data_IF_804894593721
#
_entry.id   IF_804894593721
#
_cell.length_a   1.000
_cell.length_b   1.000
_cell.length_c   1.000
_cell.angle_alpha   90.00
_cell.angle_beta   90.00
_cell.angle_gamma   90.00
#
_symmetry.space_group_name_H-M   'P 1'
#
loop_
_entity.id
_entity.type
_entity.pdbx_description
1 polymer ?
#
# COMPACT_ATOMS: atom_id res chain seq x y z
N UNK A 1 -10.21 -18.42 1.60
CA UNK A 1 -11.39 -17.49 0.47
C UNK A 1 -11.07 -16.31 0.82
N UNK A 2 -10.75 -15.54 0.08
CA UNK A 2 -10.66 -14.04 0.16
C UNK A 2 -11.98 -13.09 -0.40
N UNK A 3 -12.90 -12.70 0.32
CA UNK A 3 -14.34 -12.06 0.03
C UNK A 3 -13.47 -11.19 -0.52
N UNK A 4 -13.62 -9.76 -1.67
CA UNK A 4 -13.22 -8.99 -2.05
C UNK A 4 -14.36 -8.57 -2.71
N UNK A 5 -15.28 -7.61 -1.38
CA UNK A 5 -16.18 -6.76 -1.77
C UNK A 5 -15.93 -5.48 -2.83
N UNK A 6 -16.53 -5.06 -3.71
CA UNK A 6 -16.23 -4.37 -4.81
C UNK A 6 -15.68 -2.68 -4.72
N UNK A 7 -15.98 -2.51 -3.24
CA UNK A 7 -16.54 -0.89 -3.05
C UNK A 7 -16.17 -0.54 -1.50
N UNK A 8 -15.67 -1.81 -1.07
CA UNK A 8 -14.98 -1.62 0.40
C UNK A 8 -14.38 -2.71 0.73
N UNK A 9 -12.95 -2.35 -0.03
CA UNK A 9 -11.95 -3.47 0.68
C UNK A 9 -11.98 -4.33 1.83
N UNK A 10 -12.93 -4.92 2.36
CA UNK A 10 -13.06 -5.86 3.29
C UNK A 10 -11.99 -6.68 3.11
N UNK A 11 -10.73 -7.08 3.50
CA UNK A 11 -9.79 -8.31 3.39
C UNK A 11 -9.97 -9.38 4.29
N UNK A 12 -10.57 -10.37 4.47
CA UNK A 12 -10.91 -11.19 5.24
C UNK A 12 -9.64 -12.01 5.40
N UNK A 13 -8.59 -11.76 6.39
CA UNK A 13 -7.25 -12.32 6.37
C UNK A 13 -7.31 -14.14 7.30
N UNK A 14 -7.96 -14.91 6.90
CA UNK A 14 -8.02 -16.25 7.90
C UNK A 14 -7.06 -17.17 7.08
N UNK A 15 -6.84 -17.10 5.92
CA UNK A 15 -6.26 -18.06 5.58
C UNK A 15 -4.74 -17.61 5.09
N UNK A 16 -4.04 -16.42 4.78
CA UNK A 16 -2.72 -16.01 4.62
C UNK A 16 -1.46 -16.99 5.37
N UNK A 17 -0.58 -17.60 4.29
CA UNK A 17 0.84 -18.42 4.95
C UNK A 17 1.20 -18.20 5.56
N UNK A 18 1.55 -18.88 6.74
CA UNK A 18 2.56 -18.44 7.92
C UNK A 18 3.62 -18.47 7.21
N UNK A 19 4.52 -17.23 6.88
CA UNK A 19 6.13 -17.24 6.11
C UNK A 19 7.33 -17.15 7.21
N UNK A 20 8.15 -18.17 7.11
CA UNK A 20 9.34 -17.81 7.71
C UNK A 20 10.09 -16.58 7.96
N UNK A 21 10.65 -16.02 9.22
CA UNK A 21 11.50 -14.89 9.01
C UNK A 21 12.81 -15.23 8.50
N UNK A 22 13.28 -13.95 8.45
CA UNK A 22 14.56 -14.00 7.46
C UNK A 22 15.59 -13.26 8.73
N UNK A 23 16.89 -13.36 7.99
CA UNK A 23 18.37 -12.75 8.96
C UNK A 23 18.23 -11.49 8.22
N UNK A 24 17.79 -11.65 7.01
CA UNK A 24 18.52 -9.96 6.40
C UNK A 24 17.00 -9.69 5.81
N UNK A 25 17.42 -8.59 5.61
CA UNK A 25 16.16 -7.48 4.59
C UNK A 25 16.10 -7.95 3.09
N UNK A 26 15.23 -8.10 2.50
CA UNK A 26 15.17 -8.51 1.53
C UNK A 26 13.51 -8.17 0.62
N UNK A 27 13.33 -9.19 -0.37
CA UNK A 27 11.89 -9.44 -0.66
C UNK A 27 11.49 -10.40 -0.69
N UNK A 28 9.84 -10.41 -0.31
CA UNK A 28 9.18 -11.42 -0.59
C UNK A 28 8.57 -10.97 -1.82
N UNK A 29 8.68 -12.57 -2.92
CA UNK A 29 8.36 -12.52 -3.69
C UNK A 29 7.41 -13.34 -4.17
N UNK A 30 5.72 -12.96 -4.85
CA UNK A 30 4.99 -14.18 -5.38
C UNK A 30 4.99 -14.47 -6.75
N UNK A 31 5.76 -15.90 -6.74
CA UNK A 31 5.94 -16.80 -8.25
C UNK A 31 4.61 -17.43 -8.64
N UNK A 32 4.52 -17.63 -10.04
CA UNK A 32 3.87 -18.80 -10.64
C UNK A 32 4.63 -19.74 -10.17
N UNK A 33 4.34 -21.17 -10.57
CA UNK A 33 5.35 -22.28 -10.40
C UNK A 33 6.42 -22.67 -11.17
N UNK A 34 6.57 -21.96 -12.76
CA UNK A 34 7.32 -21.95 -13.76
C UNK A 34 8.40 -20.67 -13.77
N UNK A 35 8.43 -19.74 -12.70
CA UNK A 35 8.91 -18.87 -12.79
C UNK A 35 10.70 -18.92 -12.36
N UNK A 36 11.78 -18.91 -12.91
CA UNK A 36 13.33 -18.72 -12.65
C UNK A 36 13.66 -18.50 -11.79
N UNK A 37 12.72 -17.50 -11.16
CA UNK A 37 13.56 -17.08 -9.94
C UNK A 37 13.71 -17.98 -8.79
N UNK A 38 12.66 -18.73 -8.55
CA UNK A 38 12.59 -19.70 -7.77
C UNK A 38 13.62 -21.19 -7.62
N UNK A 39 14.37 -21.07 -8.86
CA UNK A 39 15.86 -21.71 -9.03
C UNK A 39 16.89 -21.20 -9.05
N UNK A 40 16.82 -20.14 -8.42
CA UNK A 40 18.14 -19.72 -8.69
C UNK A 40 18.56 -19.61 -7.39
N UNK A 41 20.39 -19.54 -7.55
CA UNK A 41 21.21 -20.07 -6.30
C UNK A 41 20.91 -19.19 -5.27
N UNK A 42 20.64 -18.86 -3.58
CA UNK A 42 20.87 -18.45 -2.66
C UNK A 42 19.08 -17.54 -2.28
N UNK A 43 17.90 -17.83 -3.65
CA UNK A 43 16.76 -17.61 -3.14
C UNK A 43 16.08 -18.85 -2.44
N UNK A 44 15.59 -18.39 -1.56
CA UNK A 44 14.72 -19.24 -0.42
C UNK A 44 13.45 -19.26 -0.86
N UNK A 45 13.08 -20.56 -1.38
CA UNK A 45 11.28 -20.84 -1.10
C UNK A 45 11.09 -20.90 0.19
N UNK A 46 10.12 -20.14 0.65
CA UNK A 46 9.05 -19.84 1.96
C UNK A 46 7.66 -20.27 2.39
N UNK A 47 7.03 -20.52 1.28
CA UNK A 47 5.58 -21.14 1.54
C UNK A 47 5.09 -21.31 -0.15
N UNK A 48 4.17 -22.40 0.09
CA UNK A 48 3.07 -21.95 -1.05
C UNK A 48 2.13 -21.37 -0.84
N UNK A 49 1.37 -20.69 -2.10
CA UNK A 49 0.56 -19.31 -2.25
C UNK A 49 -0.92 -20.58 -2.81
N UNK A 50 -2.13 -19.89 -1.98
CA UNK A 50 -3.27 -20.48 -3.04
C UNK A 50 -3.05 -20.49 -4.56
N UNK A 51 -3.37 -21.79 -5.23
CA UNK A 51 -3.42 -21.72 -6.93
C UNK A 51 -1.86 -22.65 -6.93
N UNK A 52 -1.23 -22.86 -6.11
CA UNK A 52 -0.11 -23.95 -6.23
C UNK A 52 1.27 -22.84 -6.37
N UNK A 53 1.30 -21.48 -6.78
CA UNK A 53 2.16 -20.52 -6.40
C UNK A 53 3.26 -20.30 -5.28
N UNK A 54 4.29 -19.70 -5.57
CA UNK A 54 5.49 -19.69 -4.81
C UNK A 54 5.34 -18.38 -3.93
N UNK A 55 5.95 -18.54 -3.00
CA UNK A 55 6.57 -17.42 -2.15
C UNK A 55 7.86 -17.72 -2.00
N UNK A 56 9.17 -16.99 -2.47
CA UNK A 56 10.26 -16.84 -2.48
C UNK A 56 11.30 -15.71 -2.06
N UNK A 57 12.05 -15.68 -0.97
CA UNK A 57 12.67 -14.91 -0.61
C UNK A 57 14.48 -14.09 -1.18
N UNK A 58 14.16 -12.43 -1.46
CA UNK A 58 15.16 -12.50 -1.89
C UNK A 58 16.01 -11.68 -1.45
N UNK A 59 16.96 -12.02 -1.00
CA UNK A 59 17.94 -11.29 0.44
C UNK A 59 18.47 -10.06 -0.79
N UNK A 60 18.48 -9.09 -0.13
CA UNK A 60 19.03 -7.79 -0.62
C UNK A 60 19.39 -6.60 0.32
N UNK A 61 20.18 -5.67 0.46
CA UNK A 61 20.54 -4.56 1.31
C UNK A 61 20.08 -3.36 0.14
N UNK A 62 19.48 -3.55 -0.76
CA UNK A 62 18.88 -2.42 -2.11
C UNK A 62 17.14 -3.20 -2.31
N UNK A 63 16.66 -3.05 -1.48
CA UNK A 63 14.87 -3.31 -1.85
C UNK A 63 14.29 -3.03 -3.28
N UNK A 64 14.16 -1.76 -2.90
CA UNK A 64 13.89 -1.10 -4.09
C UNK A 64 14.21 -0.91 -5.30
N UNK A 65 15.60 -0.97 -5.73
CA UNK A 65 16.40 -1.31 -6.66
C UNK A 65 16.41 -2.92 -7.20
N UNK A 66 16.39 -3.78 -6.40
CA UNK A 66 16.13 -5.76 -6.63
C UNK A 66 14.76 -5.51 -6.90
N UNK A 67 13.89 -4.85 -6.58
CA UNK A 67 12.69 -5.00 -7.00
C UNK A 67 12.26 -3.97 -8.25
N UNK A 68 12.56 -3.66 -8.69
CA UNK A 68 12.94 -2.90 -10.16
C UNK A 68 13.66 -3.92 -11.15
N UNK A 69 14.05 -4.69 -10.83
CA UNK A 69 14.77 -5.48 -11.93
C UNK A 69 13.79 -7.00 -11.76
N UNK A 70 13.23 -7.44 -10.71
CA UNK A 70 13.12 -8.51 -9.73
C UNK A 70 11.36 -8.24 -10.66
N UNK A 71 10.65 -7.31 -10.65
CA UNK A 71 9.52 -7.22 -11.20
C UNK A 71 9.29 -7.47 -12.97
N UNK A 72 10.28 -7.73 -13.47
CA UNK A 72 10.38 -7.62 -15.16
C UNK A 72 10.61 -8.98 -15.19
N UNK A 73 11.07 -9.78 -14.54
CA UNK A 73 11.16 -11.22 -14.59
C UNK A 73 10.04 -12.10 -15.27
N UNK A 74 9.58 -13.19 -15.85
CA UNK A 74 8.55 -13.63 -16.12
C UNK A 74 8.30 -14.16 -14.98
N UNK A 75 6.89 -14.80 -15.15
CA UNK A 75 6.30 -15.53 -13.53
C UNK A 75 6.22 -14.88 -12.07
N UNK A 76 6.91 -13.59 -12.14
CA UNK A 76 6.98 -12.96 -10.92
C UNK A 76 5.09 -12.38 -10.85
N UNK A 77 4.88 -12.15 -9.57
CA UNK A 77 3.32 -11.87 -9.75
C UNK A 77 3.54 -10.85 -8.81
N UNK A 78 3.95 -10.59 -7.72
CA UNK A 78 3.88 -9.45 -6.72
C UNK A 78 5.11 -9.49 -6.12
N UNK A 79 5.23 -8.51 -5.53
CA UNK A 79 6.37 -7.85 -4.92
C UNK A 79 5.81 -7.47 -3.60
N UNK A 80 6.60 -7.68 -2.60
CA UNK A 80 6.62 -6.72 -1.11
C UNK A 80 8.25 -6.53 -0.67
N UNK A 81 8.68 -5.66 0.40
CA UNK A 81 9.88 -5.14 0.86
C UNK A 81 9.42 -5.79 2.30
N UNK A 82 10.22 -7.14 2.86
CA UNK A 82 10.76 -7.33 3.88
C UNK A 82 11.51 -6.97 4.74
N UNK A 83 11.65 -6.56 5.94
CA UNK A 83 12.76 -6.45 6.58
C UNK A 83 13.14 -7.55 7.51
N UNK A 84 14.60 -7.64 7.67
CA UNK A 84 15.00 -8.85 8.56
C UNK A 84 14.00 -8.40 9.86
N UNK A 85 14.05 -10.05 10.36
CA UNK A 85 13.03 -10.63 11.12
C UNK A 85 11.68 -11.12 11.01
N UNK A 86 10.89 -11.79 11.71
CA UNK A 86 9.91 -12.30 11.20
C UNK A 86 8.84 -11.40 10.31
N UNK A 87 8.21 -12.19 9.90
CA UNK A 87 7.50 -11.67 8.74
C UNK A 87 5.69 -11.22 9.22
N UNK A 88 5.87 -10.32 9.50
CA UNK A 88 4.60 -9.36 9.99
C UNK A 88 3.37 -9.71 9.39
N UNK A 89 1.92 -9.61 9.97
CA UNK A 89 0.69 -9.49 9.08
C UNK A 89 0.61 -8.63 7.73
N UNK A 90 1.47 -7.30 8.09
CA UNK A 90 1.24 -6.14 7.38
C UNK A 90 2.13 -6.13 6.08
N UNK A 91 3.07 -7.11 6.11
CA UNK A 91 4.00 -7.15 5.09
C UNK A 91 3.16 -8.62 4.63
N UNK A 92 2.67 -9.34 4.61
CA UNK A 92 2.03 -9.99 4.07
C UNK A 92 0.86 -9.72 3.31
N UNK A 93 -0.31 -8.61 4.29
CA UNK A 93 -1.24 -7.85 3.53
C UNK A 93 -0.47 -7.24 2.45
N UNK A 94 0.87 -6.01 2.49
CA UNK A 94 1.19 -5.68 1.73
C UNK A 94 1.52 -6.76 0.19
N UNK A 95 2.27 -7.56 0.41
CA UNK A 95 2.63 -9.04 -0.54
C UNK A 95 1.23 -9.44 -1.19
N UNK A 96 -0.38 -9.40 -0.58
CA UNK A 96 -1.64 -9.77 -1.17
C UNK A 96 -2.20 -8.25 -1.85
N UNK A 97 -1.48 -7.36 -1.52
CA UNK A 97 -2.12 -6.24 -2.32
C UNK A 97 -1.54 -5.94 -3.29
N UNK A 98 -0.79 -6.20 -3.48
CA UNK A 98 0.26 -6.18 -4.81
C UNK A 98 -0.03 -7.39 -6.26
N UNK A 99 -0.28 -8.19 -5.59
CA UNK A 99 -0.92 -9.23 -6.05
C UNK A 99 -2.29 -8.78 -6.74
N UNK A 100 -3.82 -7.77 -5.72
CA UNK A 100 -4.64 -7.73 -6.21
C UNK A 100 -4.46 -6.59 -7.31
N UNK A 101 -3.31 -5.83 -6.83
CA UNK A 101 -3.06 -4.11 -7.79
C UNK A 101 -3.00 -4.86 -10.00
N UNK A 102 -2.08 -6.42 -9.54
CA UNK A 102 -2.09 -7.22 -10.37
C UNK A 102 -3.51 -7.34 -11.32
N UNK A 103 -4.02 -7.63 -10.41
CA UNK A 103 -5.53 -8.60 -11.14
C UNK A 103 -6.59 -7.62 -11.56
N UNK A 104 -6.65 -6.15 -11.02
CA UNK A 104 -7.29 -5.41 -10.99
C UNK A 104 -6.95 -4.18 -11.95
N UNK A 105 -5.64 -4.20 -12.10
CA UNK A 105 -4.82 -2.74 -13.28
C UNK A 105 -4.54 -3.24 -14.09
N UNK A 106 -3.76 -4.57 -14.12
CA UNK A 106 -3.43 -4.75 -15.53
C UNK A 106 -4.05 -4.98 -16.71
N UNK A 107 -5.18 -5.32 -16.47
CA UNK A 107 -6.11 -5.86 -17.70
C UNK A 107 -6.87 -4.31 -18.28
N UNK A 108 -6.85 -3.59 -17.72
CA UNK A 108 -7.06 -2.02 -17.75
C UNK A 108 -6.10 -1.41 -18.34
N UNK A 109 -4.95 -1.38 -17.98
CA UNK A 109 -3.71 -1.33 -18.61
C UNK A 109 -3.33 -1.75 -19.78
N UNK A 110 -3.82 -3.11 -20.21
CA UNK A 110 -3.28 -3.71 -21.16
C UNK A 110 -4.59 -2.97 -22.18
N UNK A 111 -5.50 -2.82 -22.06
CA UNK A 111 -6.70 -2.31 -23.17
C UNK A 111 -6.38 -1.14 -23.47
N UNK A 112 -6.00 -0.18 -22.67
CA UNK A 112 -5.56 1.45 -23.13
C UNK A 112 -4.26 1.64 -23.90
N UNK A 113 -3.28 0.97 -23.25
CA UNK A 113 -2.33 0.78 -23.90
C UNK A 113 -1.88 0.65 -25.30
N UNK A 114 -2.72 -0.25 -25.43
CA UNK A 114 -3.15 -0.88 -26.86
C UNK A 114 -3.52 0.21 -27.54
N UNK A 115 -4.15 1.09 -27.30
CA UNK A 115 -4.35 2.39 -28.55
C UNK A 115 -3.49 2.75 -28.66
N UNK A 116 -2.54 3.28 -28.15
CA UNK A 116 -1.29 4.54 -27.94
C UNK A 116 0.07 3.83 -27.73
N UNK A 117 0.43 2.97 -27.22
CA UNK A 117 1.81 2.90 -26.78
C UNK A 117 2.47 0.96 -26.81
N UNK A 118 3.86 1.09 -26.72
CA UNK A 118 4.30 0.01 -26.58
C UNK A 118 4.07 -0.84 -25.86
N UNK A 119 3.13 -2.16 -25.62
CA UNK A 119 3.13 -2.88 -24.36
C UNK A 119 4.31 -2.91 -23.79
N UNK A 120 5.51 -3.02 -24.00
CA UNK A 120 6.60 -3.54 -23.68
C UNK A 120 7.16 -2.74 -22.16
N UNK A 121 6.12 -1.77 -21.53
CA UNK A 121 6.27 -0.82 -20.73
C UNK A 121 5.35 -1.04 -19.61
N UNK A 122 4.37 -2.13 -19.09
CA UNK A 122 3.77 -2.35 -18.70
C UNK A 122 4.41 -3.67 -17.49
N UNK A 123 4.51 -3.10 -16.11
CA UNK A 123 4.97 -3.75 -15.44
C UNK A 123 4.34 -5.03 -15.16
N UNK A 124 5.22 -6.04 -14.96
CA UNK A 124 4.39 -7.79 -14.59
C UNK A 124 3.93 -7.96 -13.44
N UNK A 125 5.14 -7.15 -12.63
CA UNK A 125 4.59 -7.17 -11.09
C UNK A 125 4.40 -5.71 -10.91
N UNK A 126 3.33 -6.00 -9.31
CA UNK A 126 3.62 -4.54 -8.39
C UNK A 126 4.46 -4.82 -7.76
N UNK A 127 5.03 -3.58 -6.69
CA UNK A 127 6.00 -3.46 -5.80
C UNK A 127 5.07 -2.48 -4.43
N UNK A 128 5.27 -3.63 -3.36
CA UNK A 128 4.26 -2.78 -2.12
C UNK A 128 5.38 -2.80 -0.92
N UNK A 129 4.98 -2.05 0.42
CA UNK A 129 5.44 -2.29 1.42
C UNK A 129 4.39 -2.07 2.68
N UNK A 130 4.52 -2.34 3.47
CA UNK A 130 3.70 -1.76 4.46
C UNK A 130 4.21 -0.69 5.57
N UNK A 131 3.57 0.45 6.46
CA UNK A 131 4.35 1.53 7.40
C UNK A 131 5.49 0.87 8.27
N UNK A 132 5.35 0.50 9.11
CA UNK A 132 5.77 -0.35 10.02
C UNK A 132 7.85 -0.60 9.63
N UNK A 133 7.48 -1.60 8.53
CA UNK A 133 8.79 -2.05 7.31
C UNK A 133 9.09 -0.78 6.75
N UNK A 134 8.39 0.00 6.36
CA UNK A 134 9.03 1.26 5.26
C UNK A 134 10.05 2.62 5.53
N UNK A 135 9.49 2.94 6.96
CA UNK A 135 9.77 3.91 7.29
C UNK A 135 11.29 4.28 7.47
N UNK A 136 11.89 3.14 7.12
CA UNK A 136 13.63 2.83 7.57
C UNK A 136 14.19 3.17 6.17
N UNK A 137 13.23 2.81 4.95
CA UNK A 137 13.42 3.41 3.39
C UNK A 137 13.41 5.49 3.06
N UNK A 138 14.34 5.75 3.81
CA UNK A 138 14.38 6.80 3.85
C UNK A 138 14.47 7.94 3.05
N UNK A 139 14.91 7.24 1.72
CA UNK A 139 15.16 7.82 0.20
C UNK A 139 14.56 6.88 -0.37
N UNK A 140 12.89 6.81 -1.01
CA UNK A 140 12.87 6.97 -2.14
C UNK A 140 13.59 7.19 -3.64
N UNK A 141 14.34 6.68 -4.39
CA UNK A 141 15.09 6.65 -5.26
C UNK A 141 14.11 8.07 -6.21
N UNK A 142 14.89 8.55 -6.55
CA UNK A 142 14.38 10.02 -7.30
C UNK A 142 13.98 10.02 -8.54
N UNK A 143 13.94 8.16 -9.31
CA UNK A 143 13.31 7.55 -9.96
C UNK A 143 11.98 7.04 -9.80
N UNK A 144 11.96 6.59 -8.60
CA UNK A 144 10.43 5.98 -7.88
C UNK A 144 9.67 6.78 -7.29
N UNK A 145 8.28 6.95 -7.85
CA UNK A 145 7.24 7.42 -7.14
C UNK A 145 6.35 6.26 -5.89
N UNK A 146 6.15 7.23 -4.65
CA UNK A 146 5.64 6.78 -3.64
C UNK A 146 3.86 6.81 -3.62
N UNK A 147 3.01 5.74 -3.83
CA UNK A 147 1.88 6.22 -3.85
C UNK A 147 0.95 5.47 -2.06
N UNK A 148 0.07 6.37 -1.44
CA UNK A 148 -0.25 5.68 -0.43
C UNK A 148 -1.80 4.89 -0.67
N UNK A 149 -1.79 3.43 -0.38
CA UNK A 149 -3.03 3.02 -0.21
C UNK A 149 -3.32 3.05 1.23
N UNK A 150 -4.70 3.26 1.23
CA UNK A 150 -5.13 3.13 2.69
C UNK A 150 -6.09 1.84 2.53
N UNK A 151 -6.11 0.88 3.00
CA UNK A 151 -7.17 -0.60 3.22
C UNK A 151 -7.43 -0.32 4.77
N UNK A 152 -8.73 -1.12 4.61
CA UNK A 152 -9.50 -1.57 5.54
C UNK A 152 -9.26 -3.23 5.62
N UNK A 153 -8.87 -4.06 6.60
CA UNK A 153 -8.60 -5.07 6.81
C UNK A 153 -9.30 -5.83 7.77
N UNK A 154 -10.12 -6.65 7.67
CA UNK A 154 -11.07 -7.48 8.84
C UNK A 154 -10.00 -8.72 9.25
N UNK A 155 -9.68 -8.34 10.84
CA UNK A 155 -8.72 -9.16 11.86
C UNK A 155 -9.94 -10.16 12.48
N UNK A 156 -10.59 -10.62 11.20
CA UNK A 156 -11.66 -11.56 12.69
C UNK A 156 -12.91 -10.77 13.19
N UNK A 157 -12.49 -10.08 14.26
CA UNK A 157 -12.99 -9.68 15.54
C UNK A 157 -13.33 -7.98 15.16
N UNK A 158 -12.15 -7.13 14.44
CA UNK A 158 -11.76 -5.78 14.50
C UNK A 158 -11.27 -5.76 12.85
N UNK A 159 -11.62 -4.52 12.82
CA UNK A 159 -11.43 -4.06 11.56
C UNK A 159 -10.30 -3.19 11.43
N UNK A 160 -8.84 -3.37 10.86
CA UNK A 160 -7.84 -2.47 11.12
C UNK A 160 -7.46 -1.75 9.46
N UNK A 161 -7.33 -0.23 10.21
CA UNK A 161 -7.33 0.12 8.69
C UNK A 161 -5.42 0.62 9.21
N UNK A 162 -4.70 -0.12 7.74
CA UNK A 162 -3.53 -0.23 7.19
C UNK A 162 -3.22 0.33 6.25
N UNK A 163 -1.72 1.09 6.38
CA UNK A 163 -1.29 2.22 5.18
C UNK A 163 -0.15 1.41 4.69
N UNK A 164 -0.53 0.98 2.72
CA UNK A 164 0.17 0.31 2.16
C UNK A 164 0.90 1.27 1.07
N UNK A 165 2.06 1.05 0.87
CA UNK A 165 2.88 2.07 0.25
C UNK A 165 2.97 1.17 -1.38
N UNK A 166 2.59 1.66 -2.33
CA UNK A 166 2.96 1.38 -4.13
C UNK A 166 4.18 1.63 -4.27
N UNK A 167 5.26 1.55 -5.22
CA UNK A 167 6.31 2.26 -5.55
C UNK A 167 6.22 1.29 -7.03
N UNK A 168 6.55 2.98 -7.95
CA UNK A 168 6.20 2.90 -9.12
C UNK A 168 7.47 3.56 -9.67
N UNK A 169 8.11 2.81 -11.19
CA UNK A 169 8.73 4.25 -11.80
C UNK A 169 8.13 5.47 -11.78
N UNK A 170 8.86 6.71 -11.70
CA UNK A 170 7.93 8.19 -11.96
C UNK A 170 7.07 8.24 -13.70
N UNK A 171 7.71 7.80 -14.14
CA UNK A 171 6.99 7.85 -15.43
C UNK A 171 5.90 7.41 -15.39
N UNK A 172 5.81 5.90 -15.16
CA UNK A 172 4.53 5.26 -14.92
C UNK A 172 3.69 5.93 -13.59
N UNK A 173 3.86 6.42 -12.80
CA UNK A 173 2.86 7.57 -11.52
C UNK A 173 2.81 8.72 -12.33
N UNK A 174 3.79 9.10 -13.27
CA UNK A 174 2.77 10.27 -14.00
C UNK A 174 1.92 10.03 -15.14
N UNK A 175 2.51 9.18 -15.46
CA UNK A 175 1.11 8.44 -16.87
C UNK A 175 -0.36 8.04 -15.98
N UNK A 176 0.00 7.50 -14.57
CA UNK A 176 -1.44 6.99 -14.27
C UNK A 176 -2.20 8.20 -13.77
N UNK A 177 -0.92 9.02 -12.23
CA UNK A 177 -1.72 9.57 -11.42
C UNK A 177 -1.52 11.16 -11.99
N UNK A 178 -0.66 11.68 -12.78
CA UNK A 178 -0.62 12.64 -13.29
C UNK A 178 0.34 13.52 -11.86
N UNK A 179 0.78 15.17 -12.15
CA UNK A 179 1.16 16.10 -11.16
C UNK A 179 0.88 15.59 -9.77
N UNK A 180 -0.25 14.67 -9.27
CA UNK A 180 -1.03 14.88 -8.21
C UNK A 180 0.20 14.28 -6.95
N UNK A 181 0.69 13.15 -8.18
CA UNK A 181 1.67 12.09 -6.71
C UNK A 181 2.22 12.99 -5.89
N UNK A 182 3.20 14.22 -6.66
CA UNK A 182 3.81 15.21 -5.59
C UNK A 182 2.89 15.90 -4.67
N UNK A 183 2.20 16.13 -5.56
CA UNK A 183 1.20 17.08 -4.58
C UNK A 183 0.81 16.29 -2.73
N UNK A 184 0.25 14.68 -3.16
CA UNK A 184 0.03 13.88 -1.76
C UNK A 184 1.28 13.77 -0.73
N UNK A 185 2.51 13.95 -1.21
CA UNK A 185 3.64 13.97 -0.25
C UNK A 185 3.44 14.58 1.01
N UNK A 186 3.27 15.45 1.41
CA UNK A 186 2.93 16.16 2.57
C UNK A 186 1.98 15.43 3.57
N UNK A 187 1.07 15.01 2.99
CA UNK A 187 -0.05 14.25 3.65
C UNK A 187 0.68 12.82 4.06
N UNK A 188 1.84 12.58 3.98
CA UNK A 188 2.39 10.87 4.03
C UNK A 188 3.35 11.56 5.69
N UNK A 189 3.22 12.59 6.11
CA UNK A 189 3.98 12.92 7.49
C UNK A 189 2.20 13.46 8.15
N UNK A 190 1.42 12.58 7.68
CA UNK A 190 0.37 12.38 8.98
C UNK A 190 -0.43 11.12 8.32
N UNK A 191 -0.04 10.27 8.55
CA UNK A 191 -0.65 8.62 8.43
C UNK A 191 -1.44 8.07 9.60
N UNK A 192 -0.82 8.62 10.90
CA UNK A 192 -1.71 8.24 11.56
C UNK A 192 -3.19 9.13 11.91
N UNK A 193 -2.99 10.26 11.25
CA UNK A 193 -4.63 11.07 11.01
C UNK A 193 -5.29 10.71 10.05
N UNK A 194 -4.68 10.06 8.67
CA UNK A 194 -5.43 9.47 7.41
C UNK A 194 -6.03 8.72 8.11
N UNK A 195 -5.43 7.29 8.79
CA UNK A 195 -5.94 6.21 9.31
C UNK A 195 -7.27 6.53 10.09
N UNK A 196 -6.93 7.70 10.75
CA UNK A 196 -8.20 7.77 11.71
C UNK A 196 -9.23 8.65 11.10
N UNK A 197 -9.13 9.23 9.60
CA UNK A 197 -9.99 10.31 9.18
C UNK A 197 -10.89 8.99 8.50
N UNK A 198 -9.82 7.66 7.58
CA UNK A 198 -10.51 6.49 7.12
C UNK A 198 -11.49 6.07 8.17
N UNK A 199 -11.36 5.73 8.93
CA UNK A 199 -12.24 5.01 10.08
C UNK A 199 -13.09 5.58 9.92
N UNK A 200 -13.17 7.24 10.64
CA UNK A 200 -14.36 8.20 10.72
C UNK A 200 -14.90 8.22 9.70
N UNK A 201 -15.00 8.06 8.34
CA UNK A 201 -15.24 8.19 7.30
C UNK A 201 -16.49 7.18 7.13
N UNK A 202 -15.90 5.94 7.20
CA UNK A 202 -16.69 4.43 7.65
C UNK A 202 -17.39 4.30 8.54
N UNK A 203 -17.41 5.11 9.56
CA UNK A 203 -18.37 4.58 10.99
C UNK A 203 -19.09 5.78 10.79
N UNK A 204 -19.45 6.97 9.96
CA UNK A 204 -20.44 8.66 10.06
C UNK A 204 -19.84 9.07 10.95
N UNK A 205 -18.84 9.24 11.64
CA UNK A 205 -17.73 10.12 12.64
C UNK A 205 -17.03 11.14 12.27
N UNK A 206 -16.85 11.81 10.77
CA UNK A 206 -16.49 12.54 10.81
C UNK A 206 -16.51 14.06 11.30
N UNK A 207 -15.55 15.10 11.63
CA UNK A 207 -15.88 15.94 11.90
C UNK A 207 -16.74 16.59 12.05
N UNK A 208 -17.49 17.57 12.86
CA UNK A 208 -18.52 18.61 12.57
C UNK A 208 -17.82 19.76 12.52
N UNK A 209 -16.96 20.07 11.61
CA UNK A 209 -16.25 21.08 11.02
C UNK A 209 -17.08 21.48 9.75
N UNK A 210 -16.78 22.73 9.32
CA UNK A 210 -16.91 23.14 7.54
C UNK A 210 -16.08 22.28 6.95
N UNK A 211 -14.97 22.04 7.09
CA UNK A 211 -13.77 20.99 6.16
C UNK A 211 -14.39 19.53 6.55
N UNK A 212 -14.62 18.92 7.45
CA UNK A 212 -15.43 17.92 7.38
C UNK A 212 -16.67 17.52 7.03
N UNK A 213 -17.91 18.61 7.06
CA UNK A 213 -18.79 18.39 6.06
C UNK A 213 -18.90 18.41 4.58
N UNK A 214 -17.77 19.33 4.13
CA UNK A 214 -17.26 19.04 2.93
C UNK A 214 -16.67 17.87 2.49
N UNK A 215 -15.97 17.15 3.55
CA UNK A 215 -15.53 16.02 3.06
C UNK A 215 -16.48 14.87 3.32
N UNK A 216 -17.32 14.76 4.08
CA UNK A 216 -18.67 14.27 3.74
C UNK A 216 -19.01 14.30 2.81
N UNK A 217 -19.23 15.23 1.84
CA UNK A 217 -19.56 15.67 0.88
C UNK A 217 -19.87 15.10 -0.12
N UNK A 218 -18.02 15.08 -0.31
CA UNK A 218 -17.38 14.70 -1.22
C UNK A 218 -16.76 12.91 -1.35
N UNK A 219 -17.14 12.70 -0.20
CA UNK A 219 -17.00 11.25 -0.05
C UNK A 219 -18.06 10.32 -0.35
N UNK A 220 -19.21 11.14 -0.24
CA UNK A 220 -20.93 10.45 0.03
C UNK A 220 -20.82 8.84 0.57
N UNK A 221 -21.13 7.91 -0.18
CA UNK A 221 -21.30 6.41 0.16
C UNK A 221 -19.56 6.42 0.00
N UNK A 222 -18.14 6.51 -1.04
CA UNK A 222 -17.55 5.86 -0.77
C UNK A 222 -16.11 5.98 0.40
N UNK A 223 -15.38 5.39 0.10
CA UNK A 223 -14.27 4.90 0.84
C UNK A 223 -12.87 6.38 0.66
N UNK A 224 -12.73 6.51 1.87
CA UNK A 224 -11.15 7.09 1.80
C UNK A 224 -9.97 6.63 1.02
N UNK A 225 -9.84 6.34 0.08
CA UNK A 225 -8.53 5.51 -0.90
C UNK A 225 -7.73 6.45 -1.18
N UNK A 226 -6.35 5.49 -1.64
CA UNK A 226 -5.49 6.34 -1.88
C UNK A 226 -5.85 7.58 -3.16
N UNK A 227 -6.75 6.57 -4.59
CA UNK A 227 -6.93 7.86 -5.13
C UNK A 227 -7.90 8.57 -4.80
N UNK A 228 -8.65 8.97 -3.94
CA UNK A 228 -9.47 9.83 -3.38
C UNK A 228 -8.31 11.15 -2.64
N UNK A 229 -7.55 10.69 -2.18
CA UNK A 229 -6.11 11.24 -1.66
C UNK A 229 -5.56 12.33 -2.38
N UNK A 230 -5.25 11.45 -3.99
CA UNK A 230 -4.47 12.11 -4.46
C UNK A 230 -5.65 13.56 -5.53
N UNK A 231 -7.01 13.09 -5.57
CA UNK A 231 -8.19 13.83 -5.94
C UNK A 231 -8.54 15.16 -5.22
N UNK A 232 -8.29 15.02 -3.56
CA UNK A 232 -8.48 15.34 -2.91
C UNK A 232 -7.85 15.87 -1.74
N UNK A 233 -6.64 16.04 -2.34
CA UNK A 233 -5.83 16.32 -1.01
C UNK A 233 -5.29 17.60 0.12
N UNK A 234 -5.83 18.90 -1.06
CA UNK A 234 -5.98 20.08 -0.55
C UNK A 234 -7.15 19.78 0.83
N UNK A 235 -8.19 19.27 0.74
CA UNK A 235 -9.55 18.97 1.26
C UNK A 235 -9.29 18.09 2.76
N UNK A 236 -8.43 17.06 2.38
CA UNK A 236 -8.06 16.47 3.57
C UNK A 236 -7.01 16.56 4.42
N UNK A 237 -6.26 17.63 3.55
CA UNK A 237 -5.34 18.13 4.68
C UNK A 237 -5.73 19.81 5.21
N UNK A 238 -6.62 20.26 4.65
CA UNK A 238 -7.81 20.94 5.60
C UNK A 238 -8.38 20.35 6.99
N UNK A 239 -8.48 19.13 6.91
CA UNK A 239 -9.39 18.59 7.64
C UNK A 239 -8.36 18.16 8.64
N UNK A 240 -7.45 17.57 8.40
CA UNK A 240 -6.37 17.25 9.12
C UNK A 240 -5.70 18.00 10.43
N UNK A 241 -5.06 19.15 9.56
CA UNK A 241 -4.87 20.50 10.57
C UNK A 241 -5.49 21.32 11.27
N UNK A 242 -7.18 21.33 10.90
CA UNK A 242 -8.15 21.47 12.03
C UNK A 242 -8.24 20.38 13.05
N UNK A 243 -8.38 19.05 12.87
CA UNK A 243 -8.33 18.05 13.72
C UNK A 243 -7.29 18.32 15.01
N UNK A 244 -6.36 18.28 14.15
CA UNK A 244 -5.39 18.09 14.88
C UNK A 244 -4.98 19.66 15.79
N UNK A 245 -5.29 20.79 15.69
CA UNK A 245 -5.96 21.91 16.35
C UNK A 245 -6.76 21.64 17.50
N UNK A 246 -7.90 21.28 17.16
CA UNK A 246 -8.56 20.97 18.32
C UNK A 246 -8.30 19.83 19.56
N UNK A 247 -7.42 18.93 18.75
CA UNK A 247 -7.01 17.94 19.78
C UNK A 247 -5.84 18.62 21.07
N UNK A 248 -5.48 19.52 20.45
CA UNK A 248 -4.24 20.63 21.01
C UNK A 248 -4.95 21.32 22.22
N UNK A 249 -5.79 21.75 21.75
CA UNK A 249 -6.77 23.37 22.37
C UNK A 249 -7.84 22.59 23.61
N UNK A 250 -7.96 21.53 23.43
CA UNK A 250 -9.13 20.13 24.10
C UNK A 250 -8.25 18.99 25.47
N UNK A 251 -6.94 19.42 25.44
CA UNK A 251 -6.25 19.49 26.67
C UNK A 251 -6.10 20.38 27.50
N UNK A 252 -6.46 20.12 28.78
CA UNK A 252 -6.35 20.86 30.48
C UNK A 252 -5.12 20.96 30.62
N UNK A 253 -4.49 22.48 29.84
CA UNK A 253 -2.46 22.35 30.65
C UNK A 253 -3.04 22.11 32.09
N UNK A 254 -2.82 20.54 32.65
CA UNK A 254 -2.41 20.79 33.80
C UNK A 254 -1.58 21.83 34.83
N UNK A 255 -2.23 22.09 35.58
CA UNK A 255 -1.71 23.62 36.65
C UNK A 255 -0.94 22.33 37.37
N UNK A 256 0.30 22.82 37.64
CA UNK A 256 1.35 21.85 38.43
C UNK A 256 0.27 22.77 39.88
N UNK A 257 -0.24 21.85 41.03
CA UNK A 257 -0.39 22.01 41.94
C UNK A 257 0.71 22.28 42.98
N UNK A 258 1.08 23.34 43.47
CA UNK A 258 2.06 23.73 44.66
C UNK A 258 1.98 23.16 45.45
#
# INVERSE_FOLDING_TARGET
MVDVRKDDILCVFRDLPVLPGTSAEGLLVLTDPDCSLATRPGIARHATWPGGRGVVFVPTIRPLWMAQHVRQLAGVEAITVQPAGAVSVETRIALWWANELRSSRLPVLRTTAGRNSDLSVLPDAFVTGASQTTSRVRRCPSEVARILHLITVNAGRRLLELPVWEWLPRPDALAWFGVRVSEVEHLYQHIPELLWLRRAAREHRLPQTPSGQRLARALGDETLTGRFLLEHHALVGEVIEKHALSQWVGQPVGVPSR
#
